data_IF_448612816163
#
_entry.id   IF_448612816163
#
_cell.length_a   1.000
_cell.length_b   1.000
_cell.length_c   1.000
_cell.angle_alpha   90.00
_cell.angle_beta   90.00
_cell.angle_gamma   90.00
#
_symmetry.space_group_name_H-M   'P 1'
#
loop_
_entity.id
_entity.type
_entity.pdbx_description
1 polymer ?
#
# COMPACT_ATOMS: atom_id res chain seq x y z
N UNK A 1 -5.76 21.45 -15.22
CA UNK A 1 -5.38 20.27 -14.38
C UNK A 1 -4.79 20.66 -13.51
N UNK A 2 -4.67 20.72 -11.76
CA UNK A 2 -3.91 21.17 -10.84
C UNK A 2 -3.26 20.09 -10.15
N UNK A 3 -3.99 18.67 -10.59
CA UNK A 3 -3.27 17.79 -9.34
C UNK A 3 -3.78 16.13 -10.72
N UNK A 4 -2.40 15.38 -10.21
CA UNK A 4 -2.30 14.37 -10.91
C UNK A 4 -2.53 13.08 -10.08
N UNK A 5 -3.21 11.80 -9.47
CA UNK A 5 -3.45 10.40 -8.76
C UNK A 5 -2.50 9.90 -9.86
N UNK A 6 -1.15 9.62 -9.48
CA UNK A 6 -0.73 8.78 -10.41
C UNK A 6 -0.78 7.08 -9.61
N UNK A 7 -2.28 6.62 -9.71
CA UNK A 7 -2.37 4.96 -9.47
C UNK A 7 -2.14 3.62 -9.64
N UNK A 8 -1.49 3.91 -11.41
CA UNK A 8 -1.14 2.67 -12.06
C UNK A 8 0.03 1.97 -11.38
N UNK A 9 0.00 1.56 -10.89
CA UNK A 9 0.87 0.10 -10.49
C UNK A 9 0.20 -1.35 -11.08
N UNK A 10 1.59 -2.44 -10.42
CA UNK A 10 1.39 -4.02 -10.74
C UNK A 10 1.45 -4.08 -9.11
N UNK A 11 0.47 -4.82 -8.81
CA UNK A 11 0.41 -4.80 -6.99
C UNK A 11 1.36 -6.51 -6.66
N UNK A 12 1.89 -6.63 -5.33
CA UNK A 12 2.84 -7.43 -5.39
C UNK A 12 3.12 -8.93 -6.06
N UNK A 13 2.38 -9.41 -5.44
CA UNK A 13 1.91 -10.72 -6.45
C UNK A 13 2.14 -11.06 -8.01
N UNK A 14 1.47 -10.06 -8.98
CA UNK A 14 1.97 -9.41 -9.78
C UNK A 14 2.97 -9.22 -10.53
N UNK A 15 3.47 -8.23 -9.54
CA UNK A 15 4.67 -7.58 -10.29
C UNK A 15 6.13 -9.05 -9.86
N UNK A 16 6.19 -9.84 -8.53
CA UNK A 16 7.07 -10.83 -9.01
C UNK A 16 6.96 -11.81 -10.13
N UNK A 17 5.73 -11.81 -10.61
CA UNK A 17 5.23 -13.00 -11.86
C UNK A 17 6.00 -12.30 -13.02
N UNK A 18 6.07 -11.17 -13.16
CA UNK A 18 6.35 -9.97 -13.92
C UNK A 18 7.22 -8.98 -14.02
N UNK A 19 8.63 -8.79 -13.31
CA UNK A 19 9.29 -7.39 -13.01
C UNK A 19 9.30 -6.53 -13.62
N UNK A 20 9.89 -7.07 -15.03
CA UNK A 20 10.20 -5.95 -16.04
C UNK A 20 8.78 -5.45 -16.39
N UNK A 21 7.72 -5.73 -16.44
CA UNK A 21 6.52 -5.01 -16.34
C UNK A 21 6.42 -4.17 -15.48
N UNK A 22 6.42 -4.65 -13.79
CA UNK A 22 6.26 -4.18 -13.07
C UNK A 22 7.10 -2.43 -12.74
N UNK A 23 8.08 -2.64 -13.35
CA UNK A 23 9.55 -1.74 -13.16
C UNK A 23 8.78 -0.87 -14.72
N UNK A 24 8.52 -1.32 -15.79
CA UNK A 24 7.73 -0.29 -16.51
C UNK A 24 6.75 0.56 -16.57
N UNK A 25 5.66 0.20 -15.56
CA UNK A 25 4.91 0.69 -15.29
C UNK A 25 5.03 1.68 -14.50
N UNK A 26 5.47 0.93 -13.18
CA UNK A 26 5.74 1.70 -11.85
C UNK A 26 6.54 3.36 -11.71
N UNK A 27 7.57 2.73 -12.64
CA UNK A 27 9.14 4.12 -12.55
C UNK A 27 8.99 4.37 -13.64
N UNK A 28 8.80 3.89 -15.18
CA UNK A 28 9.21 4.81 -16.01
C UNK A 28 7.62 5.63 -16.71
N UNK A 29 6.61 4.95 -16.13
CA UNK A 29 4.96 5.44 -15.84
C UNK A 29 5.24 6.85 -15.10
N UNK A 30 5.98 6.46 -13.67
CA UNK A 30 6.04 7.38 -13.02
C UNK A 30 6.63 9.00 -13.54
N UNK A 31 7.93 8.50 -14.15
CA UNK A 31 9.09 9.44 -14.95
C UNK A 31 8.09 10.24 -15.60
N UNK A 32 7.40 9.42 -16.39
CA UNK A 32 6.46 10.46 -17.74
C UNK A 32 5.36 11.61 -17.02
N UNK A 33 5.38 11.18 -16.04
CA UNK A 33 3.90 12.00 -15.11
C UNK A 33 5.02 13.19 -15.12
N UNK A 34 5.81 12.78 -14.08
CA UNK A 34 6.54 13.71 -13.25
C UNK A 34 7.09 14.69 -14.09
N UNK A 35 7.71 14.41 -15.20
CA UNK A 35 7.52 15.76 -16.38
C UNK A 35 7.02 16.09 -16.93
N UNK A 36 5.82 15.47 -17.03
CA UNK A 36 4.58 16.23 -17.39
C UNK A 36 4.13 17.10 -16.82
N UNK A 37 4.07 16.89 -15.28
CA UNK A 37 4.02 17.59 -14.22
C UNK A 37 4.72 18.81 -13.91
N UNK A 38 5.88 18.95 -14.39
CA UNK A 38 6.72 19.83 -14.32
C UNK A 38 6.47 20.87 -15.17
N UNK A 39 6.13 20.13 -16.59
CA UNK A 39 5.81 21.08 -17.57
C UNK A 39 4.73 22.20 -17.52
N UNK A 40 3.41 21.06 -16.76
CA UNK A 40 2.31 21.69 -16.81
C UNK A 40 1.72 22.04 -15.55
N UNK A 41 3.14 22.42 -14.29
CA UNK A 41 2.99 22.81 -12.76
C UNK A 41 1.55 22.45 -11.63
N UNK A 42 1.77 21.05 -11.91
CA UNK A 42 0.66 20.44 -11.50
C UNK A 42 1.74 19.77 -10.20
N UNK A 43 0.56 19.39 -8.99
CA UNK A 43 0.60 18.69 -7.80
C UNK A 43 0.60 16.88 -8.17
N UNK A 44 1.66 15.99 -7.65
CA UNK A 44 1.12 15.17 -7.95
C UNK A 44 1.57 14.14 -6.76
N UNK A 45 0.37 12.84 -6.64
CA UNK A 45 -0.09 12.19 -5.71
C UNK A 45 0.43 10.89 -6.05
N UNK A 46 1.44 9.92 -5.19
CA UNK A 46 1.82 8.75 -6.07
C UNK A 46 1.90 7.48 -5.33
N UNK A 47 0.70 6.91 -4.91
CA UNK A 47 1.04 5.97 -3.49
C UNK A 47 2.18 4.98 -3.09
N UNK A 48 2.67 4.77 -1.71
CA UNK A 48 3.77 4.12 -1.61
C UNK A 48 2.86 2.98 -0.72
N UNK A 49 3.80 2.25 -0.02
CA UNK A 49 3.13 1.37 0.50
C UNK A 49 4.23 0.62 1.88
N UNK A 50 3.48 0.30 3.22
CA UNK A 50 4.46 -0.87 3.79
C UNK A 50 5.46 -1.54 3.06
N UNK A 51 5.13 -2.13 2.01
CA UNK A 51 5.72 -2.99 1.20
C UNK A 51 7.48 -2.11 0.78
N UNK A 52 7.82 -1.36 0.76
CA UNK A 52 9.20 -0.16 0.91
C UNK A 52 9.75 -1.11 2.15
N UNK A 53 9.33 -1.30 3.22
CA UNK A 53 10.05 -1.60 4.23
C UNK A 53 10.72 -3.36 3.87
N UNK A 54 11.75 -3.46 4.90
CA UNK A 54 11.97 -5.22 4.61
C UNK A 54 12.60 -5.56 6.10
N UNK A 55 13.50 -6.98 6.15
CA UNK A 55 13.42 -7.58 6.85
C UNK A 55 14.50 -6.13 8.21
N UNK A 56 15.48 -5.65 7.81
CA UNK A 56 16.26 -4.64 8.45
C UNK A 56 15.42 -3.42 9.41
N UNK A 57 14.29 -3.28 9.15
CA UNK A 57 13.33 -2.63 8.98
C UNK A 57 12.73 -2.84 10.68
N UNK A 58 12.31 -1.83 11.80
CA UNK A 58 12.03 -2.21 13.29
C UNK A 58 10.27 -2.27 12.43
N UNK A 59 10.14 -3.45 13.28
CA UNK A 59 8.77 -3.94 12.94
C UNK A 59 7.75 -3.58 14.06
N UNK A 60 8.24 -2.71 14.91
CA UNK A 60 7.00 -1.98 15.74
C UNK A 60 7.57 -0.51 15.73
N UNK A 61 6.90 0.41 15.82
CA UNK A 61 6.82 1.57 15.88
C UNK A 61 7.79 1.85 14.93
N UNK A 62 7.85 1.71 13.98
CA UNK A 62 8.66 2.08 12.78
C UNK A 62 8.29 3.46 12.13
N UNK A 63 9.63 4.00 12.72
CA UNK A 63 10.36 5.51 12.28
C UNK A 63 9.89 5.85 11.19
N UNK A 64 9.72 7.16 11.03
CA UNK A 64 9.16 7.84 9.56
C UNK A 64 10.11 7.76 8.60
N UNK A 65 11.65 7.90 9.24
CA UNK A 65 12.74 7.96 8.55
C UNK A 65 13.81 6.75 8.93
N UNK A 66 13.51 5.67 8.04
CA UNK A 66 13.95 4.24 8.58
C UNK A 66 14.68 3.39 7.29
N UNK A 67 15.43 2.54 7.50
CA UNK A 67 15.94 2.15 6.48
C UNK A 67 14.86 0.60 6.00
N UNK A 68 15.13 1.38 4.53
CA UNK A 68 14.17 0.62 3.25
C UNK A 68 15.12 -0.31 2.34
N UNK A 69 14.94 -1.47 2.73
CA UNK A 69 15.70 -2.69 2.05
C UNK A 69 15.00 -3.88 1.34
N UNK A 70 13.84 -3.50 0.83
CA UNK A 70 12.54 -4.62 0.64
C UNK A 70 13.25 -5.53 -0.21
N UNK A 71 12.74 -6.71 0.00
CA UNK A 71 13.45 -8.37 -0.89
C UNK A 71 12.23 -8.29 -1.99
N UNK A 72 11.34 -7.26 -2.39
CA UNK A 72 10.73 -8.14 -3.83
C UNK A 72 10.46 -6.47 -4.56
N UNK A 73 10.54 -6.77 -6.05
CA UNK A 73 10.22 -5.73 -6.99
C UNK A 73 9.66 -4.65 -6.85
N UNK A 74 8.00 -5.36 -5.67
CA UNK A 74 6.99 -4.45 -5.39
C UNK A 74 7.74 -3.31 -4.31
N UNK A 75 8.54 -3.73 -3.62
CA UNK A 75 8.89 -2.67 -2.73
C UNK A 75 10.35 -1.99 -3.14
N UNK A 76 10.70 -2.47 -4.06
CA UNK A 76 11.99 -1.96 -4.30
C UNK A 76 11.47 -0.40 -5.73
N UNK A 77 10.36 -1.22 -6.25
CA UNK A 77 9.69 0.09 -7.16
C UNK A 77 9.14 1.07 -6.28
N UNK A 78 8.74 0.52 -4.93
CA UNK A 78 7.85 1.76 -3.87
C UNK A 78 9.27 2.44 -3.14
N UNK A 79 9.99 2.65 -3.08
CA UNK A 79 11.43 2.79 -2.42
C UNK A 79 11.80 3.88 -3.53
N UNK A 80 11.74 3.23 -4.91
CA UNK A 80 12.64 4.16 -6.03
C UNK A 80 11.12 5.36 -6.88
N UNK A 81 10.32 5.01 -6.24
CA UNK A 81 8.82 6.26 -6.53
C UNK A 81 9.33 6.98 -5.25
N UNK A 82 9.60 7.08 -4.13
CA UNK A 82 9.76 8.06 -3.11
C UNK A 82 10.81 8.68 -3.24
N UNK A 83 12.19 8.29 -3.55
CA UNK A 83 13.09 9.06 -3.90
C UNK A 83 13.20 9.86 -5.28
N UNK A 84 12.69 9.23 -6.51
CA UNK A 84 12.36 10.03 -7.40
C UNK A 84 11.31 10.82 -7.29
N UNK A 85 10.28 10.98 -6.36
CA UNK A 85 9.56 12.12 -6.15
C UNK A 85 10.34 13.00 -5.45
N UNK A 86 11.27 12.26 -4.51
CA UNK A 86 11.23 13.70 -3.23
C UNK A 86 12.90 14.47 -4.38
N UNK A 87 13.70 13.78 -5.76
CA UNK A 87 14.33 14.09 -6.24
C UNK A 87 13.53 15.41 -7.50
N UNK A 88 12.33 14.69 -8.06
CA UNK A 88 11.58 16.06 -8.80
C UNK A 88 11.13 17.34 -7.43
N UNK A 89 11.02 17.04 -6.69
CA UNK A 89 10.66 18.10 -5.65
C UNK A 89 12.08 18.77 -5.38
N UNK A 90 12.92 18.33 -4.88
CA UNK A 90 14.00 19.11 -4.56
C UNK A 90 14.96 20.11 -5.71
N UNK A 91 14.29 19.29 -6.87
CA UNK A 91 15.37 19.81 -8.40
C UNK A 91 14.68 20.94 -8.70
N UNK A 92 13.50 20.44 -9.04
CA UNK A 92 12.44 21.39 -9.88
C UNK A 92 11.07 21.74 -9.18
N UNK A 93 11.07 21.63 -8.14
CA UNK A 93 9.91 22.48 -7.49
C UNK A 93 8.61 21.61 -7.66
N UNK A 94 8.51 20.49 -7.93
CA UNK A 94 7.49 19.58 -8.09
C UNK A 94 6.73 19.27 -6.98
N UNK A 95 5.57 19.58 -6.43
CA UNK A 95 4.75 19.39 -5.58
C UNK A 95 4.12 17.73 -5.41
N UNK A 96 5.17 17.05 -4.81
CA UNK A 96 5.18 15.80 -5.04
C UNK A 96 4.90 15.07 -3.81
N UNK A 97 3.80 14.20 -3.21
CA UNK A 97 2.98 13.44 -1.64
C UNK A 97 2.86 12.24 -2.24
N UNK A 98 2.99 11.59 -1.25
CA UNK A 98 2.84 10.12 -0.96
C UNK A 98 2.42 9.54 0.25
N UNK A 99 1.96 8.35 0.44
CA UNK A 99 1.89 7.72 2.14
C UNK A 99 1.76 6.36 1.61
N UNK A 100 2.17 5.53 2.35
CA UNK A 100 2.77 4.31 2.83
C UNK A 100 1.50 3.70 3.49
N UNK A 101 0.78 3.39 2.24
CA UNK A 101 -0.15 2.47 2.98
C UNK A 101 -0.01 0.98 3.24
N UNK A 102 -0.94 0.92 4.50
CA UNK A 102 -1.03 -0.77 5.01
C UNK A 102 -1.68 -1.31 4.12
N UNK A 103 -2.40 -2.32 4.32
CA UNK A 103 -2.96 -3.50 3.42
C UNK A 103 -4.64 -2.75 3.64
N UNK A 104 -5.74 -2.21 2.81
CA UNK A 104 -6.19 -1.24 2.38
C UNK A 104 -7.13 -2.45 2.28
N UNK A 105 -8.83 -2.74 3.02
CA UNK A 105 -9.54 -3.63 3.30
C UNK A 105 -10.71 -2.35 2.44
N UNK A 106 -11.20 -3.42 1.41
CA UNK A 106 -12.29 -2.72 0.55
C UNK A 106 -13.33 -3.50 0.67
N UNK A 107 -14.86 -3.16 0.96
CA UNK A 107 -15.94 -4.15 0.24
C UNK A 107 -16.52 -3.66 -0.91
N UNK A 108 -15.91 -2.57 -1.83
CA UNK A 108 -16.72 -2.37 -2.80
C UNK A 108 -16.08 -2.93 -4.24
N UNK A 109 -14.34 -3.94 -4.04
CA UNK A 109 -14.13 -4.55 -5.24
C UNK A 109 -13.31 -5.71 -5.00
N UNK A 110 -13.36 -6.68 -5.43
CA UNK A 110 -12.71 -7.70 -4.80
C UNK A 110 -10.89 -7.78 -4.94
N UNK A 111 -10.82 -8.68 -4.08
CA UNK A 111 -9.03 -8.32 -4.13
C UNK A 111 -8.09 -8.09 -5.44
N UNK A 112 -7.24 -7.74 -5.88
CA UNK A 112 -6.30 -7.16 -6.91
C UNK A 112 -4.94 -8.17 -7.00
N UNK A 113 -4.62 -8.93 -5.98
CA UNK A 113 -3.38 -10.04 -6.01
C UNK A 113 -1.86 -9.49 -5.04
N UNK A 114 -2.77 -8.69 -4.17
CA UNK A 114 -1.40 -8.21 -2.94
C UNK A 114 -1.77 -9.14 -1.72
N UNK A 115 -0.49 -9.16 -1.29
CA UNK A 115 -0.22 -10.11 0.24
C UNK A 115 -1.14 -9.92 1.19
N UNK A 116 -2.14 -8.50 1.37
CA UNK A 116 -2.70 -8.79 2.33
C UNK A 116 -4.58 -8.83 1.78
N UNK A 117 -4.34 -9.18 0.77
CA UNK A 117 -5.54 -9.45 0.23
C UNK A 117 -6.68 -10.57 0.99
N UNK A 118 -5.77 -11.40 1.69
CA UNK A 118 -6.74 -12.77 2.66
C UNK A 118 -7.48 -11.73 3.60
N UNK A 119 -7.38 -10.53 3.96
CA UNK A 119 -7.95 -10.00 4.75
C UNK A 119 -9.17 -9.29 4.66
N UNK A 120 -9.58 -9.13 2.97
CA UNK A 120 -10.52 -9.22 2.46
C UNK A 120 -11.49 -10.41 1.39
N UNK A 121 -10.78 -11.29 1.33
CA UNK A 121 -11.12 -12.82 0.88
C UNK A 121 -11.54 -13.58 2.11
N UNK A 122 -11.26 -13.40 3.12
CA UNK A 122 -12.13 -14.18 4.44
C UNK A 122 -13.39 -13.54 4.82
N UNK A 123 -13.82 -12.20 4.24
CA UNK A 123 -14.93 -11.92 4.33
C UNK A 123 -16.09 -12.74 3.22
N UNK A 124 -16.11 -12.44 1.87
CA UNK A 124 -15.98 -13.17 0.73
C UNK A 124 -16.60 -14.55 0.97
N UNK A 125 -15.67 -15.40 1.65
CA UNK A 125 -15.68 -16.81 2.07
C UNK A 125 -16.72 -17.13 3.57
N UNK A 126 -16.66 -15.91 4.15
CA UNK A 126 -17.95 -16.08 5.15
C UNK A 126 -19.16 -15.73 4.46
N UNK A 127 -19.55 -14.54 3.85
CA UNK A 127 -20.51 -13.89 3.39
C UNK A 127 -21.11 -15.53 2.71
N UNK A 128 -20.28 -15.76 1.47
CA UNK A 128 -20.59 -17.40 0.96
C UNK A 128 -21.07 -18.92 1.65
N UNK A 129 -20.42 -18.51 3.00
CA UNK A 129 -20.36 -19.83 3.86
C UNK A 129 -19.89 -21.08 3.52
N UNK A 130 -18.60 -20.46 3.07
CA UNK A 130 -17.53 -20.97 2.32
C UNK A 130 -16.67 -20.75 3.60
N UNK A 131 -15.78 -22.50 3.61
CA UNK A 131 -14.17 -22.51 4.54
C UNK A 131 -13.00 -21.65 3.42
N UNK A 132 -13.05 -20.74 4.81
CA UNK A 132 -11.93 -20.16 4.28
C UNK A 132 -10.15 -20.82 4.37
N UNK A 133 -9.16 -20.63 3.34
CA UNK A 133 -8.09 -21.21 3.41
C UNK A 133 -7.27 -20.09 3.74
N UNK A 134 -6.34 -19.76 4.84
CA UNK A 134 -5.71 -18.39 4.62
C UNK A 134 -4.49 -19.10 4.13
N UNK A 135 -3.61 -18.12 3.36
CA UNK A 135 -2.24 -18.35 2.81
C UNK A 135 -0.89 -17.79 3.93
N UNK A 136 -1.69 -16.64 5.03
CA UNK A 136 -1.01 -16.02 5.87
C UNK A 136 -0.88 -17.16 7.29
N UNK A 137 0.37 -17.48 7.48
CA UNK A 137 1.02 -18.08 8.77
C UNK A 137 0.25 -17.29 10.28
N UNK A 138 -0.06 -18.26 11.05
CA UNK A 138 -0.92 -17.79 12.42
C UNK A 138 0.26 -17.26 13.33
N UNK A 139 -0.72 -15.77 13.37
CA UNK A 139 0.19 -14.73 14.45
C UNK A 139 1.13 -13.99 13.71
N UNK A 140 1.02 -14.15 12.17
CA UNK A 140 1.69 -13.08 11.78
C UNK A 140 0.50 -11.21 11.22
N UNK A 141 1.02 -10.46 12.36
CA UNK A 141 0.65 -9.15 12.89
C UNK A 141 0.92 -8.32 11.39
N UNK A 142 -0.34 -8.16 10.48
CA UNK A 142 0.02 -7.03 9.70
C UNK A 142 -1.27 -5.74 10.00
N UNK A 143 -0.28 -4.60 9.13
CA UNK A 143 -0.91 -3.35 9.43
C UNK A 143 -2.37 -2.75 8.40
N UNK A 144 -3.35 -2.73 8.79
CA UNK A 144 -4.42 -2.62 7.80
C UNK A 144 -4.97 -1.49 7.98
N UNK A 145 -6.06 -1.13 6.87
CA UNK A 145 -6.78 0.06 6.58
C UNK A 145 -7.83 -0.16 6.19
N UNK A 146 -9.61 0.40 6.68
CA UNK A 146 -10.51 0.59 5.97
C UNK A 146 -10.17 1.41 4.90
N UNK A 147 -10.90 1.26 3.11
CA UNK A 147 -10.16 1.70 2.30
C UNK A 147 -11.03 3.50 2.08
N UNK A 148 -11.94 3.71 3.01
CA UNK A 148 -12.33 4.89 2.82
C UNK A 148 -11.22 6.44 4.22
N UNK A 149 -10.80 5.69 5.10
CA UNK A 149 -9.69 6.08 5.72
C UNK A 149 -8.75 6.17 4.73
N UNK A 150 -8.06 5.59 4.14
CA UNK A 150 -7.10 5.67 3.12
C UNK A 150 -7.18 6.46 2.24
N UNK A 151 -8.19 6.65 1.51
CA UNK A 151 -8.91 7.72 0.55
C UNK A 151 -8.83 8.86 1.14
N UNK A 152 -9.10 8.90 2.26
CA UNK A 152 -9.64 10.78 3.11
C UNK A 152 -8.02 11.02 3.31
N UNK A 153 -7.47 9.81 3.63
CA UNK A 153 -5.76 10.32 4.32
C UNK A 153 -4.98 10.57 2.62
N UNK A 154 -5.19 10.22 1.80
CA UNK A 154 -4.81 10.70 0.29
C UNK A 154 -4.98 11.93 0.39
N UNK A 155 -6.74 12.17 -0.14
CA UNK A 155 -7.27 13.48 -0.31
C UNK A 155 -6.43 14.81 0.91
N UNK A 156 -6.83 14.27 2.18
CA UNK A 156 -5.77 15.53 2.78
C UNK A 156 -5.01 15.51 3.14
N UNK A 157 -3.60 14.68 2.44
CA UNK A 157 -2.45 15.01 2.21
C UNK A 157 -1.90 16.44 0.84
N UNK A 158 -2.98 15.57 -0.07
CA UNK A 158 -3.09 16.77 -1.34
C UNK A 158 -3.47 17.71 -1.36
N UNK A 159 -4.53 18.26 -0.42
CA UNK A 159 -5.23 19.47 0.45
C UNK A 159 -4.69 20.08 1.20
N UNK A 160 -3.33 19.56 1.71
CA UNK A 160 -2.49 20.07 2.76
C UNK A 160 -2.25 21.74 2.41
N UNK A 161 -1.61 22.61 3.46
CA UNK A 161 -0.66 23.21 2.91
C UNK A 161 0.20 22.90 2.68
N UNK A 162 1.48 23.33 1.95
CA UNK A 162 2.95 22.61 1.13
C UNK A 162 3.60 22.97 2.15
N UNK A 163 3.95 24.13 2.26
CA UNK A 163 4.18 25.16 3.24
C UNK A 163 4.34 24.06 4.85
N UNK A 164 3.80 23.55 5.46
CA UNK A 164 3.47 23.20 6.36
C UNK A 164 4.29 21.83 6.57
N UNK A 165 4.41 21.09 5.71
CA UNK A 165 4.55 19.72 5.37
C UNK A 165 6.35 19.43 5.51
N UNK A 166 6.24 18.71 6.19
CA UNK A 166 8.18 18.61 7.07
C UNK A 166 9.11 17.63 6.34
N UNK A 167 8.14 16.77 5.45
CA UNK A 167 8.42 15.97 4.36
C UNK A 167 7.71 15.96 3.12
N UNK A 168 8.03 15.37 2.46
CA UNK A 168 6.82 14.88 1.08
C UNK A 168 6.07 13.58 0.89
N UNK A 169 7.01 12.72 0.68
CA UNK A 169 6.79 11.52 0.09
C UNK A 169 7.17 10.43 1.42
N UNK A 170 5.91 9.13 1.00
CA UNK A 170 6.37 8.04 2.54
C UNK A 170 5.60 8.38 3.66
N UNK A 171 4.97 9.44 3.54
CA UNK A 171 4.25 9.16 5.14
C UNK A 171 3.56 8.11 5.37
N UNK A 172 4.17 7.71 6.76
CA UNK A 172 3.92 6.18 7.14
C UNK A 172 2.07 6.52 7.62
N UNK A 173 1.32 5.99 7.55
CA UNK A 173 0.05 6.16 7.92
C UNK A 173 -0.37 4.31 8.36
N UNK A 174 -1.28 4.48 9.54
CA UNK A 174 -1.48 2.95 9.83
C UNK A 174 -3.21 3.45 10.45
N UNK A 175 -3.95 2.43 10.47
CA UNK A 175 -4.99 2.48 11.51
C UNK A 175 -5.21 1.09 12.90
N UNK A 176 -5.15 0.00 12.23
CA UNK A 176 -5.08 -1.23 13.05
C UNK A 176 -4.25 -2.65 12.59
N UNK A 177 -3.76 -3.04 13.40
CA UNK A 177 -2.70 -4.15 13.38
C UNK A 177 -3.33 -5.39 13.70
N UNK A 178 -3.67 -6.54 12.87
CA UNK A 178 -4.33 -7.90 13.03
C UNK A 178 -3.78 -9.20 12.69
N UNK A 179 -3.52 -10.04 13.40
CA UNK A 179 -3.14 -11.31 12.20
C UNK A 179 -4.67 -12.43 12.33
N UNK A 180 -4.52 -13.19 11.18
CA UNK A 180 -5.36 -13.75 10.99
C UNK A 180 -6.35 -14.48 11.90
N UNK A 181 -5.99 -14.55 13.16
CA UNK A 181 -7.18 -15.35 13.86
C UNK A 181 -7.95 -14.26 14.38
N UNK A 182 -7.43 -13.54 14.84
CA UNK A 182 -8.01 -12.12 15.52
C UNK A 182 -9.20 -11.69 14.31
N UNK A 183 -9.03 -12.00 13.09
CA UNK A 183 -10.18 -11.04 12.30
C UNK A 183 -11.22 -12.54 12.21
N UNK A 184 -10.49 -13.59 11.66
CA UNK A 184 -11.45 -14.92 11.77
C UNK A 184 -12.22 -15.00 12.86
N UNK A 185 -11.69 -14.70 14.21
CA UNK A 185 -12.90 -14.78 15.68
C UNK A 185 -14.01 -13.34 15.50
N UNK A 186 -13.36 -12.36 15.13
CA UNK A 186 -14.28 -11.06 14.73
C UNK A 186 -15.78 -11.90 13.91
N UNK A 187 -15.68 -12.11 12.73
CA UNK A 187 -16.47 -13.16 12.08
C UNK A 187 -16.84 -14.05 12.87
N UNK A 188 -17.00 -15.05 13.45
CA UNK A 188 -17.44 -15.78 13.88
C UNK A 188 -18.29 -15.35 15.08
N UNK A 189 -18.11 -14.09 15.90
CA UNK A 189 -19.75 -13.64 16.29
C UNK A 189 -20.48 -13.31 15.25
N UNK A 190 -20.52 -13.10 14.25
CA UNK A 190 -21.85 -12.88 13.59
C UNK A 190 -21.95 -14.53 12.76
N UNK A 191 -21.25 -15.25 12.28
CA UNK A 191 -21.30 -16.18 12.10
C UNK A 191 -20.28 -17.44 12.51
N UNK A 192 -21.05 -18.20 13.74
CA UNK A 192 -20.67 -19.19 14.37
C UNK A 192 -20.15 -20.27 13.51
N UNK A 193 -20.85 -20.78 12.51
CA UNK A 193 -20.51 -21.89 11.42
C UNK A 193 -19.06 -21.75 10.86
N UNK A 194 -18.85 -20.70 10.57
CA UNK A 194 -17.77 -20.07 10.03
C UNK A 194 -16.58 -20.77 10.53
N UNK A 195 -15.38 -21.43 9.19
CA UNK A 195 -14.44 -22.14 9.34
C UNK A 195 -13.38 -21.94 8.75
N UNK A 196 -12.16 -21.84 9.26
CA UNK A 196 -10.41 -21.56 8.84
C UNK A 196 -9.52 -22.27 9.25
N UNK A 197 -9.03 -23.11 7.83
CA UNK A 197 -7.69 -23.52 7.78
C UNK A 197 -6.63 -22.92 7.25
N UNK A 198 -5.03 -23.50 7.90
CA UNK A 198 -3.86 -22.82 7.42
C UNK A 198 -3.61 -23.74 6.30
N UNK A 199 -3.04 -22.73 4.82
CA UNK A 199 -2.07 -23.50 3.66
C UNK A 199 -1.28 -22.29 3.16
N UNK A 200 -0.32 -22.45 4.29
CA UNK A 200 0.59 -21.04 4.14
C UNK A 200 1.84 -20.98 2.55
N UNK A 201 1.39 -20.03 1.79
CA UNK A 201 2.22 -19.75 0.85
C UNK A 201 3.82 -19.92 1.38
N UNK A 202 4.96 -20.70 0.69
CA UNK A 202 6.13 -20.48 1.48
C UNK A 202 6.41 -19.23 1.15
#
# INVERSE_FOLDING_TARGET
IDTIYNLAALLSVVAEKKPQLAWKIGIDGLWNILEVARENNCAVFTPSSIGSFGLSTPHTQTPQDTVQRPGTIYGVSKVTTELLSDYYFKKYGVDTRSVRFPGLISYVTPPGGGTTDYAVDIYYAAVRGEKFVCPIKKGTLMDMMYMPDGLHAAISLMEADPTRLVHRNGFNIASMSFDPEEIFNAIKRYKPDFEMEYDVDP
#
